data_IF_826378760637
#
_entry.id   IF_826378760637
#
_cell.length_a   1.000
_cell.length_b   1.000
_cell.length_c   1.000
_cell.angle_alpha   90.00
_cell.angle_beta   90.00
_cell.angle_gamma   90.00
#
_symmetry.space_group_name_H-M   'P 1'
#
loop_
_entity.id
_entity.type
_entity.pdbx_description
1 polymer ?
#
# COMPACT_ATOMS: atom_id res chain seq x y z
N UNK A 1 -26.86 -8.28 9.15
CA UNK A 1 -25.96 -8.00 8.49
C UNK A 1 -25.66 -6.46 8.76
N UNK A 2 -25.74 -5.81 9.57
CA UNK A 2 -25.38 -4.36 9.56
C UNK A 2 -23.92 -4.53 9.89
N UNK A 3 -23.68 -5.37 11.17
CA UNK A 3 -22.07 -5.24 12.15
C UNK A 3 -20.99 -5.16 11.15
N UNK A 4 -21.44 -6.19 10.38
CA UNK A 4 -19.83 -6.15 9.15
C UNK A 4 -19.48 -4.43 8.68
N UNK A 5 -20.34 -4.00 8.45
CA UNK A 5 -20.11 -2.29 7.82
C UNK A 5 -19.66 -1.73 8.46
N UNK A 6 -20.02 -1.52 9.87
CA UNK A 6 -19.79 -0.43 11.08
C UNK A 6 -18.39 -1.14 11.82
N UNK A 7 -17.86 -2.36 11.70
CA UNK A 7 -16.62 -3.05 11.83
C UNK A 7 -15.54 -2.15 10.39
N UNK A 8 -16.25 -2.67 9.37
CA UNK A 8 -15.21 -2.41 8.25
C UNK A 8 -15.11 -0.46 8.34
N UNK A 9 -15.95 0.33 8.49
CA UNK A 9 -16.24 1.76 8.73
C UNK A 9 -15.23 2.25 10.18
N UNK A 10 -15.16 1.58 11.21
CA UNK A 10 -14.54 1.96 12.71
C UNK A 10 -13.08 1.54 12.28
N UNK A 11 -12.75 0.14 11.50
CA UNK A 11 -10.95 -0.14 10.82
C UNK A 11 -10.57 0.97 9.84
N UNK A 12 -11.27 1.78 9.00
CA UNK A 12 -11.25 2.62 8.52
C UNK A 12 -10.64 3.98 9.08
N UNK A 13 -11.13 4.52 10.41
CA UNK A 13 -11.69 5.45 11.07
C UNK A 13 -10.73 5.36 12.44
N UNK A 14 -10.36 4.06 12.40
CA UNK A 14 -9.41 3.90 13.57
C UNK A 14 -7.69 3.39 13.13
N UNK A 15 -7.48 4.76 12.13
CA UNK A 15 -6.00 4.85 11.63
C UNK A 15 -5.34 5.09 12.77
N UNK A 16 -5.15 4.87 14.13
CA UNK A 16 -4.43 5.02 14.98
C UNK A 16 -4.36 3.34 15.69
N UNK A 17 -3.75 2.10 15.49
CA UNK A 17 -3.19 1.16 15.77
C UNK A 17 -2.11 1.12 15.92
N UNK A 18 -1.67 1.54 17.09
CA UNK A 18 -0.92 1.74 18.29
C UNK A 18 0.15 0.10 17.97
N UNK A 19 0.51 0.05 16.40
CA UNK A 19 0.98 -1.81 16.23
C UNK A 19 1.88 -1.60 15.91
N UNK A 20 2.86 0.00 15.21
CA UNK A 20 3.86 -0.54 14.61
C UNK A 20 5.19 -0.96 15.40
N UNK A 21 5.46 -2.65 14.83
CA UNK A 21 6.61 -2.82 15.28
C UNK A 21 7.69 -1.63 14.85
N UNK A 22 9.61 -1.54 14.90
CA UNK A 22 10.14 -0.54 14.83
C UNK A 22 10.03 -0.53 13.75
N UNK A 23 9.79 -1.50 12.62
CA UNK A 23 9.57 -1.28 11.47
C UNK A 23 8.78 -0.18 10.41
N UNK A 24 7.52 0.01 10.79
CA UNK A 24 6.56 1.38 10.62
C UNK A 24 7.00 2.65 11.02
N UNK A 25 7.88 2.40 11.74
CA UNK A 25 9.28 4.27 11.49
C UNK A 25 10.20 3.77 10.42
N UNK A 26 10.09 2.96 9.73
CA UNK A 26 10.98 2.15 8.67
C UNK A 26 10.57 3.57 6.79
N UNK A 27 11.77 4.29 6.29
CA UNK A 27 11.07 5.06 5.57
C UNK A 27 10.41 3.78 4.47
N UNK A 28 9.52 4.51 3.72
CA UNK A 28 8.95 3.24 2.93
C UNK A 28 9.43 2.81 1.69
N UNK A 29 10.30 4.01 1.14
CA UNK A 29 11.13 3.92 0.35
C UNK A 29 12.01 2.39 -0.15
N UNK A 30 12.93 2.36 1.68
CA UNK A 30 13.89 1.75 1.30
C UNK A 30 12.90 0.26 1.64
N UNK A 31 11.90 -0.02 2.45
CA UNK A 31 11.14 -1.22 2.37
C UNK A 31 10.94 -1.85 0.76
N UNK A 32 10.11 -0.50 -0.19
CA UNK A 32 9.93 -0.22 -1.52
C UNK A 32 10.43 -1.04 -2.06
N UNK A 33 12.11 -0.64 -2.18
CA UNK A 33 13.35 -0.98 -2.37
C UNK A 33 13.39 -2.81 -2.49
N UNK A 34 13.41 -3.19 -0.79
CA UNK A 34 13.16 -4.77 -0.46
C UNK A 34 11.92 -5.37 -1.46
N UNK A 35 10.70 -4.69 -1.71
CA UNK A 35 9.88 -5.52 -2.06
C UNK A 35 10.48 -5.92 -3.64
N UNK A 36 10.76 -4.42 -4.17
CA UNK A 36 11.45 -4.61 -5.65
C UNK A 36 12.43 -6.29 -5.52
N UNK A 37 13.59 -6.29 -4.55
CA UNK A 37 14.26 -7.31 -4.49
C UNK A 37 13.68 -8.37 -4.55
N UNK A 38 12.82 -8.63 -3.43
CA UNK A 38 12.37 -9.94 -3.34
C UNK A 38 11.43 -10.29 -4.49
N UNK A 39 10.51 -9.57 -5.32
CA UNK A 39 9.94 -9.65 -6.70
C UNK A 39 11.30 -10.27 -7.76
N UNK A 40 12.25 -9.73 -7.57
CA UNK A 40 13.62 -9.96 -8.54
C UNK A 40 13.42 -11.79 -8.20
N UNK A 41 14.34 -11.61 -7.29
CA UNK A 41 14.54 -13.49 -6.45
C UNK A 41 13.07 -13.97 -6.74
N UNK A 42 12.27 -13.62 -6.45
CA UNK A 42 10.91 -15.00 -7.10
C UNK A 42 10.53 -14.79 -8.68
N UNK A 43 11.66 -14.54 -9.54
CA UNK A 43 11.65 -14.66 -10.87
C UNK A 43 10.40 -13.79 -11.20
N UNK A 44 10.01 -12.85 -10.92
CA UNK A 44 9.46 -11.86 -11.42
C UNK A 44 9.80 -11.01 -12.74
N UNK A 45 9.40 -10.52 -14.10
CA UNK A 45 10.16 -10.31 -15.11
C UNK A 45 10.82 -8.80 -14.95
N UNK A 46 11.87 -8.46 -15.49
CA UNK A 46 11.70 -7.39 -15.54
C UNK A 46 11.12 -5.99 -15.70
N UNK A 47 10.29 -5.98 -16.47
CA UNK A 47 8.97 -4.97 -16.99
C UNK A 47 8.10 -5.48 -15.86
N UNK A 48 7.93 -6.39 -15.29
CA UNK A 48 6.61 -6.23 -13.96
C UNK A 48 7.38 -5.68 -13.05
N UNK A 49 8.99 -5.30 -12.50
CA UNK A 49 9.32 -5.05 -11.64
C UNK A 49 9.31 -3.39 -12.01
N UNK A 50 9.89 -2.99 -12.99
CA UNK A 50 10.08 -2.05 -13.38
C UNK A 50 8.55 -0.83 -13.03
N UNK A 51 7.68 -1.58 -14.16
CA UNK A 51 5.75 -1.16 -14.08
C UNK A 51 5.88 -0.95 -12.76
N UNK A 52 6.02 -1.99 -11.53
CA UNK A 52 5.90 -1.90 -10.28
C UNK A 52 6.19 -0.72 -9.46
N UNK A 53 7.75 -0.57 -9.84
CA UNK A 53 8.22 0.53 -8.87
C UNK A 53 7.31 2.12 -9.47
N UNK A 54 7.77 2.38 -11.12
CA UNK A 54 6.77 3.24 -11.28
C UNK A 54 5.65 3.57 -10.54
N UNK A 55 4.61 2.63 -11.03
CA UNK A 55 3.43 2.92 -9.94
C UNK A 55 3.20 3.29 -8.54
N UNK A 56 4.16 2.54 -7.71
CA UNK A 56 4.09 2.88 -6.31
C UNK A 56 4.86 3.77 -5.80
N UNK A 57 6.14 4.57 -6.95
CA UNK A 57 6.93 6.02 -6.28
C UNK A 57 5.59 6.90 -6.72
N UNK A 58 4.75 6.71 -7.60
CA UNK A 58 4.00 7.93 -7.73
C UNK A 58 2.80 7.88 -6.65
N UNK A 59 2.47 6.80 -6.43
CA UNK A 59 1.19 6.36 -5.53
C UNK A 59 1.98 7.19 -4.08
N UNK A 60 3.10 6.46 -3.41
CA UNK A 60 3.60 6.79 -2.29
C UNK A 60 3.82 8.46 -2.29
N UNK A 61 4.13 9.21 -3.42
CA UNK A 61 4.25 10.49 -3.60
C UNK A 61 3.11 11.33 -3.58
N UNK A 62 2.35 11.25 -4.38
CA UNK A 62 0.84 11.38 -4.27
C UNK A 62 0.41 11.32 -3.52
N UNK A 63 0.14 10.67 -2.55
CA UNK A 63 -0.48 10.23 -1.41
C UNK A 63 0.54 10.77 -0.04
N UNK A 64 1.40 11.14 -0.17
CA UNK A 64 2.75 11.74 0.99
C UNK A 64 2.42 10.49 2.01
N UNK A 65 2.97 9.28 1.41
CA UNK A 65 3.43 8.47 2.32
C UNK A 65 4.71 7.81 2.46
N UNK A 66 5.43 8.37 3.82
CA UNK A 66 6.71 8.80 4.14
C UNK A 66 7.11 7.47 5.22
N UNK A 67 6.26 6.89 5.98
CA UNK A 67 6.37 5.57 6.92
C UNK A 67 5.33 4.72 6.28
N UNK A 68 5.46 3.25 6.59
CA UNK A 68 4.19 2.44 6.81
C UNK A 68 3.13 2.56 7.59
N UNK A 69 3.19 3.55 8.88
CA UNK A 69 2.18 4.43 9.41
C UNK A 69 1.16 5.44 8.89
N UNK A 70 1.96 6.06 7.51
CA UNK A 70 0.93 6.74 6.86
C UNK A 70 0.35 6.28 5.87
N UNK A 71 0.19 5.25 5.70
CA UNK A 71 -1.02 4.41 4.87
C UNK A 71 -1.96 4.16 5.29
N UNK A 72 -2.95 5.10 4.11
CA UNK A 72 -4.56 5.10 4.76
C UNK A 72 -5.18 4.95 3.68
N UNK A 73 -5.98 3.99 3.86
CA UNK A 73 -7.16 3.89 2.52
C UNK A 73 -7.93 5.45 2.18
N UNK A 74 -7.78 6.51 2.85
CA UNK A 74 -9.10 7.52 2.56
C UNK A 74 -7.51 8.38 1.89
N UNK A 75 -6.67 8.40 1.84
CA UNK A 75 -5.40 8.50 1.04
C UNK A 75 -5.61 8.28 -0.32
N UNK A 76 -5.12 6.88 -0.38
CA UNK A 76 -5.48 6.28 -1.65
C UNK A 76 -6.99 6.74 -2.61
N UNK A 77 -8.09 6.16 -1.51
CA UNK A 77 -9.12 6.68 -2.35
C UNK A 77 -9.24 8.14 -3.15
N UNK A 78 -8.48 9.09 -2.08
CA UNK A 78 -8.72 10.72 -2.65
C UNK A 78 -7.91 10.37 -3.96
N UNK A 79 -6.80 10.14 -3.90
CA UNK A 79 -5.74 10.11 -4.80
C UNK A 79 -6.64 9.38 -6.35
N UNK A 80 -7.14 8.17 -5.88
CA UNK A 80 -7.50 7.60 -7.11
C UNK A 80 -8.82 8.18 -7.89
N UNK A 81 -9.37 8.77 -6.93
CA UNK A 81 -11.02 9.72 -7.54
C UNK A 81 -10.02 11.06 -8.51
N UNK A 82 -9.02 11.63 -7.91
CA UNK A 82 -8.45 12.48 -8.84
C UNK A 82 -7.69 12.44 -10.16
N UNK A 83 -7.99 11.29 -10.30
CA UNK A 83 -7.09 10.53 -11.80
C UNK A 83 -8.02 10.93 -12.54
N UNK A 84 -7.89 11.45 -14.10
CA UNK A 84 -8.36 11.28 -14.85
C UNK A 84 -8.72 10.33 -16.20
N UNK A 85 -7.81 9.11 -15.79
CA UNK A 85 -7.86 8.28 -16.61
C UNK A 85 -8.71 7.01 -15.88
N UNK A 86 -8.29 5.94 -17.05
CA UNK A 86 -9.36 4.91 -17.20
C UNK A 86 -9.61 3.93 -15.48
N UNK A 87 -10.68 3.66 -15.60
CA UNK A 87 -10.78 2.66 -14.28
C UNK A 87 -9.85 1.34 -14.29
N UNK A 88 -9.31 1.14 -15.49
CA UNK A 88 -8.11 0.06 -15.26
C UNK A 88 -6.97 0.74 -14.98
N UNK A 89 -6.47 1.90 -15.55
CA UNK A 89 -4.92 2.73 -15.16
C UNK A 89 -5.35 2.65 -13.70
N UNK A 90 -6.61 3.45 -12.76
CA UNK A 90 -6.71 3.44 -11.62
C UNK A 90 -6.56 2.13 -11.02
N UNK A 91 -7.13 1.13 -10.84
CA UNK A 91 -6.76 -0.28 -10.48
C UNK A 91 -5.36 -0.58 -10.44
N UNK A 92 -4.57 -0.35 -11.31
CA UNK A 92 -3.10 -1.08 -11.62
C UNK A 92 -2.15 0.17 -10.36
N UNK A 93 -2.68 1.10 -10.21
CA UNK A 93 -1.63 1.99 -8.98
C UNK A 93 -2.33 0.95 -7.62
N UNK A 94 -3.72 0.86 -7.57
CA UNK A 94 -4.13 0.32 -6.49
C UNK A 94 -3.68 -1.06 -6.26
N UNK A 95 -3.68 -1.78 -7.35
CA UNK A 95 -2.67 -3.42 -7.46
C UNK A 95 -1.62 -2.71 -6.61
N UNK A 96 -0.69 -1.92 -7.45
CA UNK A 96 0.63 -1.98 -7.06
C UNK A 96 0.54 -1.69 -5.66
N UNK A 97 0.33 -1.13 -4.74
CA UNK A 97 0.49 -0.52 -3.34
C UNK A 97 -0.43 -1.50 -2.69
N UNK A 98 -1.10 -2.32 -2.91
CA UNK A 98 -1.79 -3.41 -2.56
C UNK A 98 -0.96 -4.55 -2.25
N UNK A 99 -0.13 -4.94 -3.30
CA UNK A 99 0.50 -5.87 -3.47
C UNK A 99 1.78 -5.61 -2.63
N UNK A 100 2.62 -4.24 -2.48
CA UNK A 100 3.78 -4.08 -1.55
C UNK A 100 2.96 -4.19 -0.07
N UNK A 101 2.08 -3.07 0.71
CA UNK A 101 1.29 -3.30 1.67
C UNK A 101 1.17 -4.87 2.14
N UNK A 102 0.34 -6.04 1.36
CA UNK A 102 0.24 -7.40 1.94
C UNK A 102 1.65 -7.92 1.56
N UNK A 103 2.57 -7.90 1.10
CA UNK A 103 3.97 -8.03 1.36
C UNK A 103 4.83 -7.53 2.30
N UNK A 104 4.41 -6.32 2.78
CA UNK A 104 4.92 -5.82 4.34
C UNK A 104 4.43 -6.90 5.57
N UNK A 105 2.92 -7.21 4.91
CA UNK A 105 2.34 -8.26 6.28
C UNK A 105 2.85 -9.42 6.29
N UNK A 106 2.96 -10.01 5.20
CA UNK A 106 4.07 -11.38 5.05
C UNK A 106 5.36 -11.31 5.28
N UNK A 107 6.12 -10.25 5.41
CA UNK A 107 7.32 -9.95 6.14
C UNK A 107 7.48 -9.60 7.76
N UNK A 108 6.23 -8.89 8.08
CA UNK A 108 5.98 -8.76 9.67
C UNK A 108 6.16 -6.99 9.69
N UNK A 109 6.23 -6.48 8.93
CA UNK A 109 6.59 -4.78 8.97
C UNK A 109 5.15 -3.90 8.94
N UNK A 110 4.02 -5.41 8.75
CA UNK A 110 2.66 -4.90 9.14
C UNK A 110 2.19 -5.75 10.03
N UNK A 111 1.39 -5.94 10.85
CA UNK A 111 0.21 -6.48 11.48
C UNK A 111 -0.74 -6.70 10.25
N UNK A 112 -1.55 -5.99 10.00
CA UNK A 112 -2.36 -6.20 8.74
C UNK A 112 -2.31 -5.16 7.26
N UNK A 113 -2.87 -5.60 6.51
CA UNK A 113 -2.96 -4.08 5.43
C UNK A 113 -3.95 -3.21 5.93
N UNK A 114 -3.64 -1.78 5.77
CA UNK A 114 -4.45 -1.03 6.03
C UNK A 114 -5.05 -0.38 4.91
N UNK A 115 -4.76 -0.99 3.79
CA UNK A 115 -5.31 -0.71 2.77
C UNK A 115 -6.41 -2.21 2.06
N UNK A 116 -6.19 -3.18 2.64
CA UNK A 116 -7.14 -3.94 2.17
C UNK A 116 -8.83 -3.97 2.67
N UNK A 117 -9.64 -4.54 2.04
CA UNK A 117 -11.29 -4.98 2.68
C UNK A 117 -11.29 -5.97 3.43
#
# INVERSE_FOLDING_TARGET
>A
MLVDLERKAERRKAGFIDGFTEAGRSPILGLMSDYLGDMKLGGRSERHRKDTERLLRIVIRECGFETLASLHATKLDKFLARLTSSARTKNTHRQAILGFANWCVRKGHLEFNPLGD
#
